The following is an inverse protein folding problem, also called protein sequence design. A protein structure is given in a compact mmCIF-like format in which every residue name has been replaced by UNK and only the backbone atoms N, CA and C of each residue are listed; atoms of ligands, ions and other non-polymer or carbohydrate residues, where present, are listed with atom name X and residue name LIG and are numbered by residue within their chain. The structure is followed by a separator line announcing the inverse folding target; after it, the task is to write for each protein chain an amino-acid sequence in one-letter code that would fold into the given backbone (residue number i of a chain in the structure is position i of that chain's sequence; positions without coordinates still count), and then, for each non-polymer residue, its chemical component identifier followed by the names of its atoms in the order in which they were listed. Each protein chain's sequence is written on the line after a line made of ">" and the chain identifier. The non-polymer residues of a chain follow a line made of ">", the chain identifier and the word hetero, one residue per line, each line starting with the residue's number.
data_IF_545220389102
#
_entry.id   IF_545220389102
#
_cell.length_a   1.000
_cell.length_b   1.000
_cell.length_c   1.000
_cell.angle_alpha   90.00
_cell.angle_beta   90.00
_cell.angle_gamma   90.00
#
_symmetry.space_group_name_H-M   'P 1'
#
loop_
_entity.id
_entity.type
_entity.pdbx_description
1 polymer ?
#
# COMPACT_ATOMS: atom_id res chain seq x y z
N UNK A 1 20.54 19.13 -0.27
CA UNK A 1 19.30 19.92 0.63
C UNK A 1 18.47 20.60 -0.11
N UNK A 2 17.78 20.59 0.83
CA UNK A 2 16.19 21.48 -0.29
C UNK A 2 15.98 22.26 0.45
N UNK A 3 15.72 23.44 -0.23
CA UNK A 3 15.68 25.10 0.34
C UNK A 3 14.40 25.21 0.75
N UNK A 4 14.36 25.77 2.21
CA UNK A 4 13.70 26.29 2.78
C UNK A 4 11.97 26.52 2.18
N UNK A 5 12.12 27.55 1.91
CA UNK A 5 10.95 28.45 0.71
C UNK A 5 10.57 27.51 0.29
N UNK A 6 10.87 26.32 -1.14
CA UNK A 6 10.03 25.11 -1.61
C UNK A 6 9.74 24.40 -0.73
N UNK A 7 10.06 24.03 0.50
CA UNK A 7 9.50 22.96 1.73
C UNK A 7 8.14 23.97 2.11
N UNK A 8 8.24 25.43 2.57
CA UNK A 8 7.28 25.89 3.01
C UNK A 8 5.87 26.11 2.02
N UNK A 9 6.33 26.13 0.33
CA UNK A 9 5.51 26.29 -0.72
C UNK A 9 4.63 24.75 -0.63
N UNK A 10 5.81 23.82 -0.48
CA UNK A 10 4.77 22.62 -0.69
C UNK A 10 3.70 21.57 0.58
N UNK A 11 4.38 22.61 1.95
CA UNK A 11 3.44 22.26 2.97
C UNK A 11 2.42 23.14 2.69
N UNK A 12 2.44 24.32 2.12
CA UNK A 12 1.53 25.03 1.93
C UNK A 12 0.12 24.39 0.96
N UNK A 13 0.43 23.95 -0.17
CA UNK A 13 -0.04 23.58 -1.33
C UNK A 13 -0.70 22.24 -1.16
N UNK A 14 0.06 21.55 0.02
CA UNK A 14 -0.73 20.12 0.16
C UNK A 14 -1.81 20.26 1.38
N UNK A 15 -1.81 21.69 2.28
CA UNK A 15 -2.62 21.91 3.35
C UNK A 15 -3.73 21.79 2.49
N UNK A 16 -3.65 22.90 1.35
CA UNK A 16 -4.83 23.42 0.52
C UNK A 16 -5.58 22.22 -0.11
N UNK A 17 -4.83 21.49 -0.46
CA UNK A 17 -5.47 20.19 -1.00
C UNK A 17 -6.30 19.16 0.06
N UNK A 18 -5.27 19.20 1.35
CA UNK A 18 -6.26 18.16 1.81
C UNK A 18 -7.56 19.31 3.24
N UNK A 19 -7.18 20.72 2.72
CA UNK A 19 -8.79 21.33 3.27
C UNK A 19 -9.95 21.34 2.05
N UNK A 20 -9.58 20.64 0.91
CA UNK A 20 -10.47 19.94 0.19
C UNK A 20 -11.52 18.77 0.32
N UNK A 21 -10.72 17.61 1.37
CA UNK A 21 -11.47 16.61 1.46
C UNK A 21 -12.30 16.92 2.69
N UNK A 22 -13.12 15.50 1.84
CA UNK A 22 -15.17 15.56 2.15
C UNK A 22 -15.00 13.70 2.59
N UNK A 23 -14.38 13.90 4.39
CA UNK A 23 -14.43 12.23 4.98
C UNK A 23 -15.72 11.23 5.11
N UNK A 24 -16.98 12.31 5.00
CA UNK A 24 -18.01 11.67 4.91
C UNK A 24 -18.27 10.93 3.28
N UNK A 25 -17.42 11.20 2.39
CA UNK A 25 -17.74 10.52 1.09
C UNK A 25 -16.85 9.44 0.93
N UNK A 26 -16.12 9.36 1.77
CA UNK A 26 -15.48 7.82 2.03
C UNK A 26 -16.05 6.77 2.66
N UNK A 27 -15.77 5.35 1.78
CA UNK A 27 -15.68 3.94 2.62
C UNK A 27 -15.31 4.16 3.53
N UNK A 28 -16.13 3.85 4.73
CA UNK A 28 -16.04 3.16 6.13
C UNK A 28 -14.52 1.84 6.07
N UNK A 29 -13.53 2.01 6.45
CA UNK A 29 -12.74 0.54 6.54
C UNK A 29 -12.54 -0.04 7.43
N UNK A 30 -12.56 -1.22 7.75
CA UNK A 30 -12.28 -2.23 8.58
C UNK A 30 -10.79 -1.56 10.14
N UNK A 31 -10.05 -1.81 8.99
CA UNK A 31 -8.41 -1.01 9.41
C UNK A 31 -9.20 0.48 10.28
N UNK A 32 -9.45 1.52 10.28
CA UNK A 32 -9.65 2.50 11.07
C UNK A 32 -10.04 2.02 12.33
N UNK A 33 -10.96 1.28 13.04
CA UNK A 33 -10.28 0.18 14.03
C UNK A 33 -9.11 0.14 14.58
N UNK A 34 -8.16 -0.18 14.19
CA UNK A 34 -6.52 -0.13 14.20
C UNK A 34 -6.22 0.69 14.57
N UNK A 35 -6.28 1.81 14.45
CA UNK A 35 -5.55 3.32 14.81
C UNK A 35 -5.50 3.37 16.62
N UNK A 36 -4.78 3.45 16.99
CA UNK A 36 -4.09 3.92 18.53
C UNK A 36 -3.80 4.58 18.41
N UNK A 37 -5.20 6.02 18.89
CA UNK A 37 -5.11 7.29 19.43
C UNK A 37 -4.44 7.45 20.62
N UNK A 38 -3.28 8.49 20.81
CA UNK A 38 -3.38 8.85 22.37
C UNK A 38 -2.08 7.97 22.16
N UNK A 39 -1.57 6.88 21.87
CA UNK A 39 -0.84 5.81 22.14
C UNK A 39 0.95 6.75 21.59
N UNK A 40 1.79 6.24 22.74
CA UNK A 40 3.67 6.27 22.11
C UNK A 40 4.18 5.57 20.69
N UNK A 41 3.11 4.70 20.26
CA UNK A 41 3.42 3.93 18.91
C UNK A 41 3.24 5.02 17.79
N UNK A 42 4.26 4.65 17.09
CA UNK A 42 3.84 5.52 15.35
C UNK A 42 2.83 4.52 14.71
N UNK A 43 1.56 5.08 14.50
CA UNK A 43 0.80 4.69 13.33
C UNK A 43 1.36 4.24 11.97
N UNK A 44 1.56 3.15 11.52
CA UNK A 44 2.16 2.30 10.05
C UNK A 44 1.69 1.93 9.46
N UNK A 45 0.96 2.87 8.23
CA UNK A 45 -0.18 2.55 7.36
C UNK A 45 0.54 1.86 5.79
N UNK A 46 0.69 0.21 5.84
CA UNK A 46 1.46 -0.10 4.87
C UNK A 46 0.01 -1.06 4.05
N UNK A 47 0.73 -1.39 2.64
CA UNK A 47 -0.23 -1.94 2.17
C UNK A 47 0.41 -1.62 -0.08
N UNK A 48 -0.42 -2.36 -0.34
CA UNK A 48 -0.23 -2.27 -2.57
C UNK A 48 0.11 -0.76 -2.78
N UNK A 49 0.67 0.34 -3.85
CA UNK A 49 0.63 1.13 -4.10
C UNK A 49 -1.37 1.29 -4.30
N UNK A 50 -2.06 2.99 -4.23
CA UNK A 50 -3.25 3.11 -4.34
C UNK A 50 -4.53 1.90 -3.77
N UNK A 51 -4.48 1.78 -2.42
CA UNK A 51 -4.89 0.83 -2.10
C UNK A 51 -5.99 1.88 -0.80
N UNK A 52 -5.56 3.07 -0.96
CA UNK A 52 -5.98 4.52 -0.27
C UNK A 52 -5.72 4.73 1.17
N UNK A 53 -4.25 4.48 1.31
CA UNK A 53 -3.43 4.58 2.37
C UNK A 53 -3.62 6.12 2.73
N UNK A 54 -3.13 7.24 2.56
CA UNK A 54 -3.40 8.25 3.07
C UNK A 54 -4.67 8.71 2.99
N UNK A 55 -5.90 8.41 2.03
CA UNK A 55 -7.12 8.81 2.41
C UNK A 55 -7.49 7.69 3.62
N UNK A 56 -7.40 7.05 3.85
CA UNK A 56 -7.64 6.80 5.07
C UNK A 56 -6.64 7.00 6.75
N UNK A 57 -5.67 7.72 6.13
CA UNK A 57 -5.32 8.11 7.46
C UNK A 57 -5.64 9.68 7.69
N UNK A 58 -5.79 10.26 6.27
CA UNK A 58 -6.85 11.66 6.54
C UNK A 58 -8.32 11.57 7.31
N UNK A 59 -8.58 10.26 6.16
CA UNK A 59 -9.84 9.96 7.08
C UNK A 59 -9.92 10.50 8.96
N UNK A 60 -9.24 8.99 9.04
CA UNK A 60 -9.48 9.21 10.49
C UNK A 60 -8.38 10.33 11.30
N UNK A 61 -7.88 10.97 11.22
CA UNK A 61 -7.06 12.34 11.53
C UNK A 61 -8.72 13.50 11.56
N UNK A 62 -9.19 13.73 10.27
CA UNK A 62 -10.22 14.42 10.28
C UNK A 62 -11.55 13.83 11.26
N UNK A 63 -11.73 12.54 11.18
CA UNK A 63 -13.09 12.33 12.00
C UNK A 63 -12.76 12.71 13.70
N UNK A 64 -11.73 12.22 13.95
CA UNK A 64 -10.95 12.00 15.84
C UNK A 64 -11.06 13.68 15.74
N UNK A 65 -11.27 15.04 14.38
CA UNK A 65 -11.09 16.42 14.87
C UNK A 65 -9.41 16.72 15.71
N UNK A 66 -8.72 15.74 15.06
CA UNK A 66 -7.24 16.05 15.94
C UNK A 66 -6.70 17.27 14.95
N UNK A 67 -5.81 17.75 15.67
CA UNK A 67 -4.74 18.87 15.07
C UNK A 67 -3.44 18.21 14.42
N UNK A 68 -3.05 18.21 13.51
CA UNK A 68 -2.20 17.61 12.46
C UNK A 68 -1.22 18.19 11.60
N UNK A 69 0.03 18.05 11.15
CA UNK A 69 1.14 18.31 10.30
C UNK A 69 1.06 17.86 9.31
N UNK A 70 0.88 17.45 8.03
CA UNK A 70 0.88 16.83 6.83
C UNK A 70 1.92 17.35 5.96
N UNK A 71 3.16 16.32 5.29
CA UNK A 71 4.03 16.02 4.56
C UNK A 71 3.86 15.09 3.93
N UNK A 72 3.45 15.31 2.05
CA UNK A 72 3.94 14.14 1.63
C UNK A 72 5.34 13.57 0.31
N UNK A 73 6.18 12.64 0.76
CA UNK A 73 7.48 12.92 0.13
C UNK A 73 7.14 12.09 -1.60
N UNK A 74 5.98 11.99 -1.67
CA UNK A 74 6.22 11.30 -2.94
C UNK A 74 6.00 12.74 -4.17
N UNK A 75 5.91 14.17 -3.62
CA UNK A 75 6.20 14.84 -4.42
C UNK A 75 7.42 15.20 -4.83
N UNK A 76 7.99 15.43 -6.07
CA UNK A 76 8.82 15.29 -6.95
C UNK A 76 10.11 16.65 -6.39
N UNK A 77 9.07 17.67 -5.92
CA UNK A 77 10.27 18.95 -5.38
C UNK A 77 10.72 18.66 -4.16
N UNK A 78 10.66 17.39 -3.58
CA UNK A 78 11.08 16.31 -2.34
C UNK A 78 12.10 15.22 -2.79
N UNK A 79 12.08 14.95 -4.09
CA UNK A 79 13.18 13.93 -4.27
C UNK A 79 14.67 13.70 -3.79
N UNK A 80 15.05 15.11 -3.77
CA UNK A 80 16.43 15.15 -3.36
C UNK A 80 16.61 15.62 -2.05
N UNK A 81 15.78 15.06 -0.63
CA UNK A 81 15.45 15.45 0.36
C UNK A 81 16.13 14.30 1.04
N UNK A 82 17.12 15.08 2.01
CA UNK A 82 18.02 14.22 2.82
C UNK A 82 17.29 14.20 4.64
N UNK A 83 17.89 13.39 5.03
CA UNK A 83 17.67 13.53 6.40
C UNK A 83 17.91 14.54 7.08
N UNK A 84 19.11 15.53 7.10
CA UNK A 84 19.26 16.43 7.39
C UNK A 84 18.35 17.28 6.99
N UNK A 85 17.45 17.36 5.79
CA UNK A 85 16.57 18.59 5.54
C UNK A 85 15.38 18.35 6.36
N UNK A 86 15.36 17.41 6.73
CA UNK A 86 14.00 17.14 8.01
C UNK A 86 13.91 17.63 9.08
N UNK A 87 14.78 18.30 9.39
CA UNK A 87 14.50 19.30 10.96
C UNK A 87 14.12 20.28 10.42
N UNK A 88 14.47 21.23 9.07
CA UNK A 88 14.15 22.38 8.03
C UNK A 88 12.48 22.29 7.68
N UNK A 89 11.96 20.85 7.86
CA UNK A 89 10.75 20.49 7.25
C UNK A 89 9.95 20.28 8.51
N UNK A 90 10.49 20.35 10.19
CA UNK A 90 9.82 20.12 10.56
C UNK A 90 9.30 21.80 10.92
N UNK A 91 10.40 22.37 10.94
CA UNK A 91 10.22 23.96 11.14
C UNK A 91 9.01 24.49 10.72
N UNK A 92 8.93 24.43 8.95
CA UNK A 92 8.46 24.65 7.87
C UNK A 92 6.99 24.14 8.57
N UNK A 93 6.58 22.87 8.82
CA UNK A 93 5.40 22.56 9.46
C UNK A 93 5.22 23.28 10.57
N UNK A 94 5.62 23.40 11.68
CA UNK A 94 5.13 24.28 12.50
C UNK A 94 4.84 25.69 12.26
N UNK A 95 5.77 26.34 11.04
CA UNK A 95 4.85 28.00 10.56
C UNK A 95 3.47 27.69 9.70
N UNK A 96 3.61 26.16 9.12
CA UNK A 96 2.04 26.13 7.76
C UNK A 96 1.32 25.99 8.54
N UNK A 97 1.16 24.56 9.78
CA UNK A 97 -0.05 24.23 10.61
C UNK A 97 0.04 24.70 12.02
N UNK A 98 0.85 25.70 12.63
CA UNK A 98 1.36 25.81 13.74
C UNK A 98 1.56 24.97 14.67
N UNK A 99 2.22 25.70 15.85
CA UNK A 99 3.36 25.12 16.83
C UNK A 99 2.26 24.18 17.96
N UNK A 100 1.35 24.21 17.89
CA UNK A 100 -0.05 23.11 18.91
C UNK A 100 0.00 21.92 17.85
N UNK A 101 0.34 21.71 16.75
CA UNK A 101 0.25 20.50 16.61
C UNK A 101 -0.05 19.00 17.70
N UNK A 102 -0.45 18.06 17.53
CA UNK A 102 -0.24 17.05 18.37
C UNK A 102 0.01 16.00 17.77
N UNK A 103 -0.04 15.88 16.30
CA UNK A 103 -0.34 14.65 15.07
C UNK A 103 0.44 15.12 14.35
N UNK A 104 1.62 14.61 13.78
CA UNK A 104 2.15 14.56 12.38
C UNK A 104 1.97 13.31 11.47
N UNK A 105 1.45 13.60 10.41
CA UNK A 105 1.37 12.44 9.26
C UNK A 105 2.84 12.58 8.21
N UNK A 106 3.21 11.49 8.35
CA UNK A 106 3.88 12.14 7.10
C UNK A 106 4.10 11.09 6.07
N UNK A 107 3.54 11.22 4.55
CA UNK A 107 3.15 10.29 3.80
C UNK A 107 4.24 9.72 2.79
N UNK A 108 3.89 8.68 2.39
CA UNK A 108 5.71 7.68 1.67
C UNK A 108 6.56 8.07 2.33
N UNK A 109 6.95 8.32 3.99
CA UNK A 109 8.38 8.73 4.29
C UNK A 109 9.44 8.27 3.89
N UNK A 110 9.28 6.40 3.62
CA UNK A 110 10.60 6.19 3.16
C UNK A 110 11.29 6.36 1.76
N UNK A 111 11.02 7.23 1.26
CA UNK A 111 11.47 8.21 0.16
C UNK A 111 12.93 9.36 0.67
N UNK A 112 12.50 9.69 1.79
CA UNK A 112 13.64 9.90 2.72
C UNK A 112 14.80 8.42 2.94
N UNK A 113 15.86 8.94 3.02
CA UNK A 113 16.98 7.69 3.60
C UNK A 113 17.08 7.95 5.11
N UNK A 114 16.93 7.60 6.17
CA UNK A 114 17.29 7.46 7.70
C UNK A 114 16.15 8.49 8.22
N UNK A 115 14.48 8.08 7.31
CA UNK A 115 13.83 8.82 7.76
C UNK A 115 13.56 8.43 9.30
N UNK A 116 13.70 6.84 9.46
CA UNK A 116 13.37 6.32 10.89
C UNK A 116 13.75 6.95 11.86
N UNK A 117 14.70 7.59 12.30
CA UNK A 117 15.95 8.57 13.22
C UNK A 117 15.09 9.33 13.69
N UNK A 118 14.66 10.17 12.72
CA UNK A 118 13.31 11.96 12.67
C UNK A 118 12.01 11.08 13.25
N UNK A 119 11.91 9.36 12.75
CA UNK A 119 10.20 9.37 13.55
C UNK A 119 10.43 9.08 15.11
N UNK A 120 11.63 8.51 15.39
CA UNK A 120 12.27 8.28 16.76
C UNK A 120 12.19 9.61 17.42
N UNK A 121 12.60 10.43 17.26
CA UNK A 121 12.51 12.08 18.02
C UNK A 121 11.33 12.40 17.81
N UNK A 122 10.59 12.57 16.87
CA UNK A 122 9.00 12.79 17.11
C UNK A 122 8.42 12.11 18.05
N UNK A 123 8.77 11.11 18.30
CA UNK A 123 8.14 9.83 19.37
C UNK A 123 8.21 10.53 20.77
N UNK A 124 9.83 11.21 20.91
CA UNK A 124 10.30 11.35 22.15
C UNK A 124 9.73 12.52 22.50
N UNK A 125 9.35 13.95 21.36
CA UNK A 125 9.26 14.99 21.22
C UNK A 125 7.44 14.50 21.88
N UNK A 126 7.12 13.84 22.20
CA UNK A 126 5.67 13.41 22.81
C UNK A 126 4.66 13.70 21.11
N UNK A 127 4.90 14.42 19.76
CA UNK A 127 4.28 14.40 18.91
C UNK A 127 3.64 12.31 18.41
N UNK A 128 2.37 12.39 18.18
CA UNK A 128 1.75 11.05 17.82
C UNK A 128 2.41 11.29 16.46
N UNK A 129 3.18 10.19 15.75
CA UNK A 129 3.20 10.19 14.20
C UNK A 129 2.42 9.07 13.67
N UNK A 130 2.14 9.36 12.33
CA UNK A 130 1.16 8.63 11.41
C UNK A 130 1.88 8.44 10.46
N UNK A 131 2.79 7.23 9.98
CA UNK A 131 3.00 7.32 8.81
C UNK A 131 2.38 6.56 7.35
N UNK A 132 2.91 6.58 6.33
CA UNK A 132 2.22 5.54 5.50
C UNK A 132 3.58 4.98 4.52
N UNK A 133 3.71 4.00 3.85
CA UNK A 133 3.98 3.21 2.62
C UNK A 133 3.91 2.34 1.56
N UNK A 134 3.91 2.42 0.66
CA UNK A 134 3.43 1.53 -0.26
C UNK A 134 4.22 0.63 -0.76
N UNK A 135 5.83 0.16 0.33
CA UNK A 135 5.92 -0.75 0.25
C UNK A 135 7.19 -1.10 1.83
N UNK A 136 7.43 -2.61 1.04
CA UNK A 136 7.99 -3.59 2.21
C UNK A 136 9.31 -2.99 2.91
N UNK A 137 10.21 -1.84 2.40
CA UNK A 137 11.29 -0.98 3.35
C UNK A 137 10.21 -0.21 4.71
N UNK A 138 9.29 -0.57 4.80
CA UNK A 138 8.52 -0.59 6.15
C UNK A 138 8.09 -1.84 6.77
N UNK A 139 8.07 -3.22 6.03
CA UNK A 139 7.76 -4.36 6.27
C UNK A 139 9.10 -4.90 6.85
N UNK A 140 10.40 -5.01 6.05
CA UNK A 140 11.61 -5.97 6.51
C UNK A 140 11.95 -5.69 7.16
N UNK A 141 12.24 -5.75 8.71
CA UNK A 141 13.15 -5.82 9.70
C UNK A 141 13.79 -4.34 10.11
N UNK A 142 13.35 -3.79 8.59
CA UNK A 142 13.81 -1.62 9.38
C UNK A 142 13.00 -1.64 10.34
N UNK A 143 11.48 -1.69 9.88
CA UNK A 143 11.13 -1.57 11.46
C UNK A 143 11.03 -1.66 12.29
N UNK A 144 11.34 -3.07 12.83
CA UNK A 144 11.49 -3.87 13.93
C UNK A 144 12.96 -3.52 14.69
N UNK A 145 14.16 -3.17 13.56
CA UNK A 145 14.75 -2.93 14.07
C UNK A 145 15.54 -1.47 14.29
N UNK A 146 14.08 -0.53 13.20
CA UNK A 146 14.75 1.00 13.36
C UNK A 146 13.88 1.89 14.85
N UNK A 147 12.94 1.44 14.16
CA UNK A 147 11.49 1.77 15.61
C UNK A 147 11.44 1.07 16.76
N UNK A 148 12.28 -0.57 16.95
CA UNK A 148 12.45 -1.18 18.03
C UNK A 148 11.50 -0.97 18.68
N UNK A 149 10.12 -1.55 17.91
CA UNK A 149 9.00 -2.26 18.65
C UNK A 149 7.89 -0.90 19.29
N UNK A 150 8.35 0.36 18.85
CA UNK A 150 7.47 2.03 18.80
C UNK A 150 6.86 1.82 17.58
N UNK A 151 5.80 0.88 17.02
CA UNK A 151 5.02 1.46 16.38
C UNK A 151 3.78 0.18 16.27
N UNK A 152 2.59 0.84 15.71
CA UNK A 152 1.30 -0.24 15.82
C UNK A 152 1.47 -0.52 13.75
N UNK A 153 1.57 -1.63 13.54
CA UNK A 153 1.57 -1.69 12.08
C UNK A 153 0.14 -2.17 11.36
N UNK A 154 -0.41 -1.34 10.71
CA UNK A 154 -1.90 -1.21 9.80
C UNK A 154 -1.50 -1.74 8.16
N UNK A 155 -2.27 -2.78 8.10
CA UNK A 155 -1.85 -3.51 7.03
C UNK A 155 -3.69 -3.11 6.26
N UNK A 156 -3.14 -1.86 4.49
CA UNK A 156 -4.38 -2.11 4.11
C UNK A 156 -4.29 -2.35 2.90
N UNK A 157 -5.30 -3.15 2.32
CA UNK A 157 -5.96 -3.99 1.75
C UNK A 157 -6.77 -3.33 0.60
N UNK A 158 -6.84 -3.50 -1.25
CA UNK A 158 -7.97 -2.68 -1.46
C UNK A 158 -9.33 -3.20 -0.92
N UNK A 159 -10.05 -2.52 -1.11
CA UNK A 159 -11.23 -2.76 -0.94
C UNK A 159 -11.94 -4.58 -1.01
N UNK A 160 -12.29 -4.72 0.37
CA UNK A 160 -13.18 -5.86 0.65
C UNK A 160 -14.50 -6.03 -0.35
N UNK A 161 -14.56 -7.10 -0.79
CA UNK A 161 -16.37 -7.18 -1.28
C UNK A 161 -17.15 -6.41 -0.34
N UNK A 162 -17.54 -6.31 0.69
CA UNK A 162 -18.08 -5.89 1.45
C UNK A 162 -18.05 -4.22 1.09
N UNK A 163 -16.98 -3.68 1.45
CA UNK A 163 -16.82 -2.46 1.11
C UNK A 163 -16.86 -2.00 -0.35
N UNK A 164 -16.11 -2.86 -0.96
CA UNK A 164 -17.21 -2.63 -2.35
C UNK A 164 -18.14 -2.28 -2.69
N UNK A 165 -19.47 -3.28 -1.74
CA UNK A 165 -20.30 -3.10 -1.96
C UNK A 165 -21.02 -1.74 -1.02
N UNK A 166 -20.60 -0.95 0.14
CA UNK A 166 -20.64 0.25 0.45
C UNK A 166 -20.57 1.02 -0.53
N UNK A 167 -19.03 0.73 -1.04
CA UNK A 167 -18.99 1.82 -2.28
C UNK A 167 -20.11 2.16 -3.62
N UNK A 168 -20.62 0.79 -3.87
CA UNK A 168 -21.13 0.55 -4.93
C UNK A 168 -23.09 1.26 -4.20
N UNK A 169 -23.12 0.93 -3.05
CA UNK A 169 -24.61 1.16 -2.44
C UNK A 169 -25.69 0.49 -2.68
N UNK A 170 -25.01 -0.67 -2.48
CA UNK A 170 -25.65 -2.03 -3.06
C UNK A 170 -25.92 -2.52 -1.56
N UNK A 171 -27.48 -3.04 -1.23
CA UNK A 171 -27.49 -3.60 -0.37
C UNK A 171 -27.46 -4.92 0.18
N UNK A 172 -26.46 -4.87 0.77
CA UNK A 172 -25.91 -6.61 1.32
C UNK A 172 -26.50 -7.29 2.41
N UNK A 173 -27.52 -6.70 2.90
CA UNK A 173 -28.21 -7.60 4.05
C UNK A 173 -29.99 -7.56 3.82
N UNK A 174 -30.19 -7.51 2.26
CA UNK A 174 -31.45 -7.87 1.86
C UNK A 174 -31.76 -9.15 1.49
N UNK A 175 -32.50 -9.63 1.77
CA UNK A 175 -32.95 -11.46 1.86
C UNK A 175 -33.82 -11.31 0.56
N UNK A 176 -34.39 -10.12 -0.14
CA UNK A 176 -35.49 -10.73 -1.16
C UNK A 176 -34.46 -10.95 -2.65
N UNK A 177 -35.39 -12.13 -3.19
CA UNK A 177 -34.81 -11.93 -4.56
C UNK A 177 -34.29 -11.49 -5.76
N UNK A 178 -34.26 -9.95 -5.46
CA UNK A 178 -33.75 -8.91 -6.36
C UNK A 178 -32.89 -8.80 -6.07
N UNK A 179 -32.91 -8.55 -4.15
CA UNK A 179 -31.78 -8.12 -3.04
C UNK A 179 -30.38 -9.35 -3.33
N UNK A 180 -30.41 -10.50 -3.72
CA UNK A 180 -29.84 -12.05 -3.74
C UNK A 180 -28.87 -11.62 -5.31
N UNK A 181 -30.19 -11.50 -6.73
CA UNK A 181 -29.55 -11.03 -7.59
C UNK A 181 -28.30 -10.03 -7.73
N UNK A 182 -28.58 -8.78 -7.18
CA UNK A 182 -27.78 -7.52 -7.07
C UNK A 182 -26.55 -8.05 -6.49
N UNK A 183 -26.56 -8.81 -5.28
CA UNK A 183 -25.38 -9.16 -4.66
C UNK A 183 -24.51 -9.86 -5.50
N UNK A 184 -25.17 -10.81 -6.37
CA UNK A 184 -24.54 -12.08 -7.11
C UNK A 184 -23.81 -11.47 -8.57
N UNK A 185 -24.71 -10.56 -9.00
CA UNK A 185 -23.74 -9.64 -10.17
C UNK A 185 -22.51 -8.76 -9.14
N UNK A 186 -23.01 -7.80 -8.73
CA UNK A 186 -21.80 -7.22 -7.90
C UNK A 186 -20.55 -8.13 -7.58
N UNK A 187 -20.85 -9.56 -7.03
CA UNK A 187 -19.81 -10.37 -7.07
C UNK A 187 -18.98 -10.34 -7.99
N UNK A 188 -19.94 -11.12 -9.21
CA UNK A 188 -19.36 -11.15 -10.41
C UNK A 188 -18.67 -10.11 -11.29
N UNK A 189 -18.70 -8.87 -10.82
CA UNK A 189 -18.17 -7.46 -11.18
C UNK A 189 -17.16 -7.26 -10.37
N UNK A 190 -17.25 -7.45 -9.13
CA UNK A 190 -15.89 -7.14 -8.28
C UNK A 190 -15.11 -8.32 -8.54
N UNK A 191 -15.23 -9.28 -8.83
CA UNK A 191 -14.13 -10.25 -9.43
C UNK A 191 -13.42 -9.80 -10.22
N UNK A 192 -14.27 -9.70 -11.44
CA UNK A 192 -13.67 -9.05 -12.67
C UNK A 192 -13.34 -7.84 -12.78
N UNK A 193 -13.53 -6.75 -11.96
CA UNK A 193 -12.92 -5.35 -11.53
C UNK A 193 -11.62 -5.19 -10.66
N UNK A 194 -12.02 -6.19 -9.21
CA UNK A 194 -11.10 -5.88 -8.90
C UNK A 194 -11.18 -4.67 -7.26
N UNK A 195 -10.70 -4.52 -6.41
CA UNK A 195 -11.31 -3.77 -5.20
C UNK A 195 -10.45 -2.45 -5.27
N UNK A 196 -9.70 -1.90 -5.98
CA UNK A 196 -8.70 -0.43 -6.04
C UNK A 196 -9.99 0.54 -6.09
N UNK A 197 -10.18 1.15 -4.84
CA UNK A 197 -10.70 2.46 -4.73
C UNK A 197 -11.09 3.41 -6.20
N UNK A 198 -9.84 4.02 -7.16
CA UNK A 198 -9.65 4.42 -7.65
C UNK A 198 -10.17 4.10 -9.10
N UNK A 199 -9.99 2.46 -9.14
CA UNK A 199 -10.89 2.25 -10.49
C UNK A 199 -11.94 1.96 -10.75
N UNK A 200 -12.60 1.86 -9.96
CA UNK A 200 -14.18 1.89 -9.37
C UNK A 200 -14.81 2.51 -10.19
N UNK A 201 -14.43 3.83 -10.49
CA UNK A 201 -14.88 5.05 -11.87
C UNK A 201 -14.05 5.26 -12.88
N UNK A 202 -13.18 4.55 -13.28
CA UNK A 202 -12.69 4.67 -14.78
C UNK A 202 -13.12 3.47 -15.72
N UNK A 203 -13.50 3.94 -16.48
CA UNK A 203 -13.72 2.76 -18.21
C UNK A 203 -12.80 2.02 -18.62
N UNK A 204 -11.35 2.59 -18.38
CA UNK A 204 -10.15 1.65 -18.90
C UNK A 204 -9.62 0.79 -17.64
N UNK A 205 -10.42 -0.07 -16.94
CA UNK A 205 -9.93 -0.63 -15.76
C UNK A 205 -8.69 -1.49 -15.64
N UNK A 206 -8.87 -1.90 -17.31
CA UNK A 206 -7.48 -3.14 -17.62
C UNK A 206 -6.45 -2.14 -18.40
N UNK A 207 -6.97 -1.19 -18.86
CA UNK A 207 -5.06 0.03 -18.79
C UNK A 207 -4.69 0.04 -17.11
N UNK A 208 -5.89 0.70 -16.76
CA UNK A 208 -5.43 0.82 -15.14
C UNK A 208 -4.31 0.09 -14.63
N UNK A 209 -4.83 -1.41 -14.61
CA UNK A 209 -4.18 -2.46 -13.38
C UNK A 209 -2.62 -2.76 -14.23
N UNK A 210 -2.47 -2.35 -15.52
CA UNK A 210 -1.57 -2.72 -16.42
C UNK A 210 -0.55 -1.75 -15.58
N UNK A 211 -0.64 -0.57 -16.06
CA UNK A 211 -0.31 0.97 -15.66
C UNK A 211 0.41 0.57 -14.08
N UNK A 212 -0.32 0.08 -13.20
CA UNK A 212 -0.23 0.18 -12.00
C UNK A 212 0.80 -0.96 -11.62
N UNK A 213 0.48 -2.18 -11.85
CA UNK A 213 1.71 -3.17 -12.45
C UNK A 213 2.74 -3.45 -12.41
N UNK A 214 3.28 -2.34 -13.77
CA UNK A 214 4.07 -1.40 -14.24
C UNK A 214 4.94 -0.60 -12.97
N UNK A 215 4.13 0.10 -12.83
CA UNK A 215 4.67 1.20 -11.80
C UNK A 215 5.58 0.74 -10.31
N UNK A 216 4.49 -0.76 -9.97
CA UNK A 216 5.16 -1.50 -8.24
C UNK A 216 6.22 -2.00 -9.31
N UNK A 217 5.89 -2.75 -10.66
CA UNK A 217 7.59 -3.37 -10.92
C UNK A 217 8.67 -2.35 -10.58
N UNK A 218 8.38 -0.76 -11.59
CA UNK A 218 9.68 -0.49 -11.74
C UNK A 218 10.04 0.56 -10.66
N UNK A 219 9.02 1.51 -10.08
CA UNK A 219 9.28 2.20 -8.74
C UNK A 219 9.42 1.46 -7.60
N UNK A 220 8.28 0.16 -7.08
CA UNK A 220 8.42 -0.13 -5.97
C UNK A 220 9.43 -1.31 -5.69
N UNK A 221 10.32 -1.80 -6.65
CA UNK A 221 10.99 -3.12 -6.85
C UNK A 221 12.18 -2.55 -7.58
N UNK A 222 12.29 -2.57 -8.78
CA UNK A 222 13.10 -2.48 -9.62
C UNK A 222 14.19 -1.09 -9.21
N UNK A 223 13.76 -0.27 -9.14
CA UNK A 223 14.49 0.98 -8.33
C UNK A 223 15.32 1.15 -6.84
N UNK A 224 14.09 -0.08 -6.03
CA UNK A 224 14.39 0.34 -5.08
C UNK A 224 15.86 -1.22 -4.42
N UNK A 225 15.84 -2.27 -5.31
CA UNK A 225 16.46 -3.45 -5.12
C UNK A 225 17.61 -3.41 -5.96
N UNK A 226 17.41 -2.35 -6.88
CA UNK A 226 18.73 -2.31 -7.74
C UNK A 226 18.34 -3.01 -8.89
N UNK A 227 17.65 -3.63 -9.22
CA UNK A 227 17.57 -4.87 -10.38
C UNK A 227 17.85 -4.71 -11.83
N UNK A 228 18.82 -4.80 -11.83
CA UNK A 228 19.04 -5.21 -13.35
C UNK A 228 18.70 -5.93 -14.49
N UNK A 229 17.87 -7.13 -14.26
CA UNK A 229 17.54 -8.63 -14.55
C UNK A 229 15.79 -7.70 -15.03
N UNK A 230 14.94 -7.04 -15.07
CA UNK A 230 13.62 -6.64 -15.45
C UNK A 230 12.80 -7.36 -15.76
N UNK A 231 13.62 -7.75 -17.12
CA UNK A 231 12.61 -8.74 -17.91
C UNK A 231 12.48 -10.09 -16.92
N UNK A 232 13.43 -10.73 -16.50
CA UNK A 232 13.28 -11.91 -15.44
C UNK A 232 12.00 -11.63 -14.67
N UNK A 233 12.02 -10.43 -13.98
CA UNK A 233 11.41 -10.16 -12.76
C UNK A 233 9.58 -10.06 -13.24
N UNK A 234 9.47 -9.41 -14.38
CA UNK A 234 8.15 -9.24 -15.09
C UNK A 234 7.71 -10.42 -15.73
N UNK A 235 8.42 -11.16 -15.91
CA UNK A 235 8.10 -13.07 -16.33
C UNK A 235 7.59 -13.73 -15.25
N UNK A 236 8.36 -13.76 -13.84
CA UNK A 236 8.03 -14.04 -12.53
C UNK A 236 7.07 -13.73 -12.20
N UNK A 237 6.76 -12.24 -12.58
CA UNK A 237 5.05 -11.92 -12.20
C UNK A 237 4.38 -12.21 -13.05
N UNK A 238 4.05 -12.39 -14.00
CA UNK A 238 2.95 -13.23 -15.05
C UNK A 238 2.97 -14.25 -15.11
N UNK A 239 4.12 -15.27 -14.59
CA UNK A 239 4.13 -16.51 -14.31
C UNK A 239 3.00 -16.88 -13.24
N UNK A 240 3.43 -15.97 -12.12
CA UNK A 240 2.45 -16.11 -11.17
C UNK A 240 1.12 -15.89 -11.02
N UNK A 241 1.24 -14.52 -11.68
CA UNK A 241 -0.28 -13.89 -11.96
C UNK A 241 -1.11 -15.08 -12.59
N UNK A 242 -0.80 -15.58 -13.74
CA UNK A 242 -1.21 -16.75 -14.94
C UNK A 242 -1.83 -18.43 -13.87
N UNK A 243 -0.60 -18.11 -12.85
CA UNK A 243 -0.87 -19.79 -11.60
C UNK A 243 -1.14 -19.17 -10.87
N UNK A 244 -2.33 -18.34 -10.51
CA UNK A 244 -2.98 -18.26 -8.90
C UNK A 244 -3.62 -18.77 -8.38
N UNK A 245 -3.64 -19.12 -7.17
CA UNK A 245 -4.04 -20.27 -6.14
C UNK A 245 -3.22 -21.79 -6.51
N UNK A 246 -2.08 -21.49 -7.22
CA UNK A 246 -1.60 -22.97 -7.43
C UNK A 246 0.35 -22.59 -6.50
N UNK A 247 0.76 -23.72 -6.16
CA UNK A 247 2.04 -23.75 -5.59
C UNK A 247 2.81 -23.23 -5.85
N UNK A 248 3.62 -22.20 -5.50
CA UNK A 248 5.18 -22.35 -6.06
C UNK A 248 5.73 -22.80 -6.17
N UNK A 249 6.31 -23.39 -7.58
CA UNK A 249 7.80 -24.17 -7.70
C UNK A 249 8.74 -23.37 -8.05
N UNK A 250 9.69 -23.12 -7.72
CA UNK A 250 10.78 -22.36 -7.80
C UNK A 250 11.81 -23.17 -8.47
N UNK A 251 11.94 -24.19 -8.70
CA UNK A 251 12.31 -25.02 -9.21
C UNK A 251 12.41 -24.97 -10.90
N UNK A 252 10.87 -25.17 -11.10
CA UNK A 252 10.17 -24.88 -12.62
C UNK A 252 10.45 -23.11 -13.08
N UNK A 253 10.20 -22.89 -11.81
CA UNK A 253 10.45 -20.75 -12.27
C UNK A 253 12.04 -20.60 -13.16
N UNK A 254 13.17 -21.35 -12.08
CA UNK A 254 14.41 -21.26 -12.41
C UNK A 254 14.36 -21.90 -13.70
N UNK A 255 14.12 -22.49 -13.89
CA UNK A 255 14.08 -23.74 -15.62
C UNK A 255 14.11 -22.88 -16.55
N UNK A 256 12.11 -22.46 -16.79
CA UNK A 256 11.67 -22.11 -17.54
C UNK A 256 12.14 -20.64 -17.84
N UNK A 257 13.02 -19.50 -17.31
CA UNK A 257 13.67 -18.34 -17.02
C UNK A 257 14.70 -18.74 -17.31
N UNK A 258 15.54 -19.16 -17.24
CA UNK A 258 17.28 -19.83 -16.97
C UNK A 258 17.81 -18.89 -16.07
N UNK A 259 17.12 -18.40 -14.83
CA UNK A 259 17.84 -18.22 -13.79
C UNK A 259 18.15 -19.46 -12.68
N UNK A 260 18.88 -18.48 -11.32
CA UNK A 260 19.42 -19.86 -10.48
C UNK A 260 18.05 -19.63 -9.74
N UNK A 261 17.76 -20.31 -8.79
CA UNK A 261 16.59 -20.68 -7.87
C UNK A 261 16.61 -19.76 -6.87
N UNK A 262 17.40 -19.24 -6.55
CA UNK A 262 18.14 -18.26 -5.39
C UNK A 262 17.55 -16.93 -5.67
N UNK A 263 17.48 -17.05 -7.25
CA UNK A 263 16.93 -15.74 -8.08
C UNK A 263 15.91 -15.47 -7.77
N UNK A 264 15.15 -17.04 -8.23
CA UNK A 264 13.74 -17.12 -8.48
C UNK A 264 12.94 -16.71 -7.31
N UNK A 265 13.46 -17.11 -6.02
CA UNK A 265 13.11 -16.93 -4.37
C UNK A 265 13.15 -15.47 -4.52
N UNK A 266 14.51 -14.96 -4.44
CA UNK A 266 14.52 -13.32 -4.62
C UNK A 266 13.56 -12.60 -5.07
N UNK A 267 13.33 -12.69 -6.02
CA UNK A 267 12.25 -11.64 -7.03
C UNK A 267 10.79 -12.51 -6.71
N UNK A 268 10.30 -13.42 -6.42
CA UNK A 268 9.16 -13.67 -5.91
C UNK A 268 8.92 -13.12 -4.50
N UNK A 269 10.37 -13.14 -3.36
CA UNK A 269 10.31 -12.52 -2.22
C UNK A 269 9.79 -10.69 -2.67
N UNK A 270 10.63 -10.10 -3.22
CA UNK A 270 10.19 -8.51 -3.73
C UNK A 270 8.97 -8.43 -4.27
N UNK A 271 7.91 -9.28 -4.72
CA UNK A 271 6.82 -8.98 -5.94
C UNK A 271 5.90 -9.58 -4.12
N UNK A 272 6.34 -9.94 -3.16
CA UNK A 272 5.59 -10.24 -1.81
C UNK A 272 5.45 -8.97 -1.22
N UNK A 273 6.80 -8.32 -1.20
CA UNK A 273 6.98 -7.27 -0.10
C UNK A 273 6.55 -6.53 -1.00
N UNK A 274 6.30 -6.01 -2.43
CA UNK A 274 5.69 -4.90 -3.02
C UNK A 274 4.02 -4.96 -2.92
N UNK A 275 3.61 -5.87 -2.27
CA UNK A 275 2.14 -6.35 -1.98
C UNK A 275 1.24 -7.09 -3.25
N UNK A 276 2.22 -7.42 -4.31
CA UNK A 276 2.17 -7.35 -5.25
C UNK A 276 0.93 -8.92 -5.21
N UNK A 277 1.85 -10.13 -4.78
CA UNK A 277 1.49 -10.97 -4.10
C UNK A 277 1.57 -11.27 -3.05
N UNK A 278 0.62 -12.42 -2.32
CA UNK A 278 0.57 -12.73 -1.03
C UNK A 278 1.10 -14.04 -1.26
N UNK A 279 1.30 -15.01 -0.40
CA UNK A 279 2.02 -16.13 -0.04
C UNK A 279 1.71 -16.89 1.03
N UNK A 280 0.21 -18.10 1.04
CA UNK A 280 -0.14 -18.46 1.55
C UNK A 280 0.89 -19.84 1.76
N UNK A 281 1.23 -20.35 2.97
CA UNK A 281 1.89 -21.59 3.27
C UNK A 281 0.44 -22.77 3.69
N UNK A 282 1.00 -23.97 3.89
CA UNK A 282 -0.59 -24.76 4.22
C UNK A 282 -0.07 -24.54 5.78
N UNK A 283 -1.39 -25.01 6.23
CA UNK A 283 -1.43 -25.12 8.13
C UNK A 283 -1.07 -26.46 8.06
N UNK A 284 0.04 -26.61 9.13
CA UNK A 284 0.31 -28.03 9.14
C UNK A 284 0.85 -28.00 10.59
N UNK A 285 1.38 -28.73 11.63
CA UNK A 285 1.92 -29.19 12.66
C UNK A 285 3.21 -29.49 12.35
N UNK A 286 3.60 -30.21 11.33
CA UNK A 286 4.84 -30.31 10.38
C UNK A 286 5.53 -29.64 9.99
N UNK A 287 6.71 -29.21 10.64
CA UNK A 287 7.31 -28.01 10.09
C UNK A 287 8.21 -28.33 8.62
N UNK A 288 8.31 -29.47 8.41
CA UNK A 288 8.47 -29.84 6.64
C UNK A 288 7.41 -29.25 5.98
N UNK A 289 6.29 -29.72 6.42
CA UNK A 289 5.22 -29.51 5.01
C UNK A 289 4.53 -27.98 5.33
N UNK A 290 4.99 -27.00 6.35
CA UNK A 290 4.72 -25.52 6.40
C UNK A 290 5.90 -25.00 5.30
N UNK A 291 6.86 -25.54 5.53
CA UNK A 291 7.95 -24.84 4.40
C UNK A 291 7.97 -25.16 2.96
N UNK A 292 7.29 -26.17 2.37
CA UNK A 292 6.84 -26.60 0.97
C UNK A 292 5.84 -26.16 1.50
N UNK A 293 5.62 -25.80 -0.48
CA UNK A 293 4.50 -25.10 -1.33
C UNK A 293 3.72 -24.14 -0.90
N UNK A 294 4.10 -22.83 -0.62
CA UNK A 294 3.06 -21.95 -0.84
C UNK A 294 2.63 -21.17 -1.82
N UNK A 295 1.16 -21.27 -1.65
CA UNK A 295 0.11 -20.59 -2.74
C UNK A 295 0.01 -19.57 -2.94
N UNK A 296 0.86 -18.87 -4.21
CA UNK A 296 0.21 -17.73 -4.60
C UNK A 296 -1.19 -17.43 -4.64
N UNK A 297 -1.09 -16.21 -4.37
CA UNK A 297 -2.36 -15.25 -4.34
C UNK A 297 -2.07 -13.60 -5.09
N UNK A 298 -2.70 -12.96 -5.86
CA UNK A 298 -2.57 -11.65 -6.06
C UNK A 298 -2.95 -10.93 -5.54
N UNK A 299 -2.72 -9.82 -5.19
CA UNK A 299 -3.30 -8.52 -4.53
C UNK A 299 -4.54 -7.80 -5.58
N UNK A 300 -3.93 -7.82 -6.72
CA UNK A 300 -4.90 -7.14 -7.69
C UNK A 300 -6.03 -8.30 -7.85
N UNK A 301 -7.21 -7.85 -7.82
CA UNK A 301 -8.62 -8.77 -8.45
C UNK A 301 -8.25 -8.55 -9.72
N UNK A 302 -7.59 -8.39 -10.53
CA UNK A 302 -7.71 -8.31 -11.98
C UNK A 302 -7.65 -9.57 -12.49
N UNK A 303 -8.64 -11.02 -12.80
CA UNK A 303 -7.70 -12.00 -13.40
C UNK A 303 -6.99 -11.45 -14.55
N UNK A 304 -6.63 -11.72 -15.30
CA UNK A 304 -6.11 -11.68 -16.68
C UNK A 304 -7.07 -12.58 -17.25
N UNK A 305 -7.62 -12.19 -18.60
CA UNK A 305 -8.37 -13.31 -18.80
C UNK A 305 -8.19 -14.62 -19.17
N UNK A 306 -8.64 -15.39 -18.95
CA UNK A 306 -8.69 -16.62 -18.77
C UNK A 306 -8.17 -17.13 -19.84
N UNK A 307 -7.43 -18.01 -20.41
CA UNK A 307 -6.96 -18.84 -21.71
C UNK A 307 -9.14 -19.83 -22.29
N UNK A 308 -9.64 -19.70 -21.42
CA UNK A 308 -10.75 -20.07 -21.42
C UNK A 308 -11.84 -19.42 -21.30
N UNK A 309 -11.65 -17.73 -21.87
CA UNK A 309 -12.77 -16.65 -22.12
C UNK A 309 -12.46 -17.02 -23.85
N UNK A 310 -14.07 -17.46 -24.71
CA UNK A 310 -14.12 -17.61 -25.48
C UNK A 310 -13.76 -16.49 -27.01
N UNK A 311 -13.19 -16.71 -27.93
CA UNK A 311 -12.58 -16.04 -28.47
C UNK A 311 -13.86 -15.21 -29.20
N UNK A 312 -14.29 -13.58 -28.59
CA UNK A 312 -15.56 -13.47 -29.65
C UNK A 312 -14.98 -13.65 -31.51
N UNK A 313 -14.80 -14.56 -31.87
CA UNK A 313 -14.42 -14.29 -33.32
C UNK A 313 -15.67 -13.20 -34.28
#
# INVERSE_FOLDING_TARGET
>A
MVEERVILQVLAEQKEYVGNYHPEQWVKRNEEALFEFDSPLAQVVIGVRRSGKSTLCHKVLLEHRVNYGYANFDDDRFAKMQTEDLNTLLSCVYQVYGTDIQYIFLDEIQNVDGWHLFVNRLLRSNLHVVVTGSNAKLLSGELATHLTGRYNEIHLFPFSFREYCCFRRIDTRGITTKAEAEKKTAFIDYINDGGFPEMQNLRNKRGYVQSLMEAIITKDIQQRFKIRNTDALRKIANHLINNVCQEVNYDSISQLLKITDQTAKKYVGYLRQAFLIQLLSKHSFKSKERIRNAKAYICLLYTSPSPRDPKTS
#
